data_IF_580896295666
#
_entry.id   IF_580896295666
#
_cell.length_a   1.000
_cell.length_b   1.000
_cell.length_c   1.000
_cell.angle_alpha   90.00
_cell.angle_beta   90.00
_cell.angle_gamma   90.00
#
_symmetry.space_group_name_H-M   'P 1'
#
loop_
_entity.id
_entity.type
_entity.pdbx_description
1 polymer ?
#
# COMPACT_ATOMS: atom_id res chain seq x y z
N UNK A 1 -13.98 0.58 -5.89
CA UNK A 1 -12.92 -0.74 -5.67
C UNK A 1 -12.94 -2.04 -6.64
N UNK A 2 -11.68 -2.14 -7.10
CA UNK A 2 -11.46 -3.38 -7.72
C UNK A 2 -11.90 -4.46 -7.55
N UNK A 3 -12.28 -4.83 -6.50
CA UNK A 3 -12.51 -6.06 -5.31
C UNK A 3 -11.27 -7.53 -5.66
N UNK A 4 -9.91 -6.58 -6.09
CA UNK A 4 -9.05 -7.92 -6.94
C UNK A 4 -8.01 -7.79 -5.83
N UNK A 5 -7.28 -8.95 -5.50
CA UNK A 5 -6.16 -9.10 -4.65
C UNK A 5 -5.04 -8.32 -5.08
N UNK A 6 -4.59 -7.49 -4.42
CA UNK A 6 -3.33 -6.23 -5.35
C UNK A 6 -2.05 -7.15 -5.40
N UNK A 7 -1.73 -7.39 -3.62
CA UNK A 7 -0.04 -7.99 -3.51
C UNK A 7 0.89 -7.07 -4.04
N UNK A 8 1.56 -7.59 -4.94
CA UNK A 8 3.05 -6.95 -5.47
C UNK A 8 2.80 -6.61 -6.91
N UNK A 9 1.10 -6.87 -7.10
CA UNK A 9 0.78 -6.11 -8.85
C UNK A 9 1.33 -4.85 -9.09
N UNK A 10 1.67 -5.10 -10.26
CA UNK A 10 2.57 -3.79 -10.90
C UNK A 10 1.73 -2.43 -11.27
N UNK A 11 1.70 -1.48 -10.91
CA UNK A 11 0.75 0.02 -11.32
C UNK A 11 -0.29 0.27 -10.63
N UNK A 12 -0.42 -1.07 -9.56
CA UNK A 12 -1.89 -0.55 -9.05
C UNK A 12 -2.04 0.72 -8.28
N UNK A 13 -2.71 1.67 -8.45
CA UNK A 13 -2.35 3.02 -8.40
C UNK A 13 -3.39 3.40 -6.72
N UNK A 14 -3.29 4.87 -6.20
CA UNK A 14 -4.35 5.38 -5.58
C UNK A 14 -5.21 5.82 -6.06
N UNK A 15 -6.79 5.49 -5.55
CA UNK A 15 -7.88 6.36 -6.36
C UNK A 15 -7.78 7.50 -5.88
N UNK A 16 -8.88 8.63 -6.17
CA UNK A 16 -9.50 9.60 -5.43
C UNK A 16 -9.32 9.69 -4.32
N UNK A 17 -10.05 9.18 -3.41
CA UNK A 17 -10.39 8.66 -1.97
C UNK A 17 -8.54 8.65 -1.67
N UNK A 18 -7.87 7.54 -1.98
CA UNK A 18 -6.82 7.76 -1.44
C UNK A 18 -5.84 8.57 -1.63
N UNK A 19 -6.00 9.18 -2.68
CA UNK A 19 -5.29 10.24 -3.00
C UNK A 19 -5.22 11.29 -1.79
N UNK A 20 -6.56 12.06 -1.95
CA UNK A 20 -7.18 12.72 -0.76
C UNK A 20 -6.47 12.08 1.25
N UNK A 21 -6.78 11.07 1.43
CA UNK A 21 -6.59 10.51 2.63
C UNK A 21 -4.71 10.45 2.72
N UNK A 22 -3.79 10.63 1.46
CA UNK A 22 -2.54 10.62 1.83
C UNK A 22 -2.30 12.12 2.11
N UNK A 23 -3.05 13.24 1.24
CA UNK A 23 -2.62 14.85 1.17
C UNK A 23 -3.10 14.76 2.87
N UNK A 24 -4.25 14.21 3.18
CA UNK A 24 -4.39 14.66 4.83
C UNK A 24 -3.43 13.99 5.68
N UNK A 25 -3.01 12.72 5.44
CA UNK A 25 -1.39 12.39 6.36
C UNK A 25 -0.81 13.43 6.76
N UNK A 26 -0.44 14.89 5.83
CA UNK A 26 0.73 15.53 6.33
C UNK A 26 -0.07 16.42 7.46
N UNK A 27 -1.28 17.17 7.47
CA UNK A 27 -2.03 17.61 8.89
C UNK A 27 -2.33 16.97 9.83
N UNK A 28 -2.57 15.22 9.79
CA UNK A 28 -2.78 14.42 10.96
C UNK A 28 -1.32 14.27 11.89
N UNK A 29 -0.12 14.23 11.26
CA UNK A 29 0.89 13.75 11.65
C UNK A 29 1.86 15.40 12.03
N UNK A 30 1.00 15.99 11.74
CA UNK A 30 1.88 17.95 12.03
C UNK A 30 2.30 17.75 13.47
N UNK A 31 3.53 18.38 13.47
CA UNK A 31 4.03 18.13 14.78
C UNK A 31 4.86 16.98 15.34
N UNK A 32 4.36 16.06 15.01
CA UNK A 32 5.48 14.84 15.58
C UNK A 32 6.39 14.80 14.70
N UNK A 33 7.58 14.11 15.64
CA UNK A 33 8.73 14.43 15.58
C UNK A 33 9.37 13.58 14.29
N UNK A 34 8.75 13.37 13.06
CA UNK A 34 9.36 12.40 12.00
C UNK A 34 10.47 12.49 11.50
N UNK A 35 11.28 12.25 11.53
CA UNK A 35 12.98 12.58 10.95
C UNK A 35 12.85 12.04 9.40
N UNK A 36 12.21 10.45 9.48
CA UNK A 36 12.35 10.15 8.19
C UNK A 36 11.20 9.16 7.54
N UNK A 37 11.21 9.29 6.16
CA UNK A 37 9.96 8.61 5.47
C UNK A 37 10.48 7.20 4.93
N UNK A 38 9.62 5.89 5.26
CA UNK A 38 10.31 4.34 4.04
C UNK A 38 9.14 4.41 3.81
N UNK A 39 8.82 3.51 2.59
CA UNK A 39 7.88 3.21 1.96
C UNK A 39 8.63 2.01 1.42
N UNK A 40 7.22 1.37 0.68
CA UNK A 40 7.62 -0.13 -0.38
C UNK A 40 7.83 0.81 -1.62
N UNK A 41 8.29 0.42 -2.70
CA UNK A 41 8.45 0.64 -3.72
C UNK A 41 7.18 0.26 -4.85
N UNK A 42 6.14 -0.03 -4.13
CA UNK A 42 5.33 0.08 -5.24
C UNK A 42 4.31 1.15 -5.20
N UNK A 43 3.90 1.37 -6.46
CA UNK A 43 3.18 2.60 -6.55
C UNK A 43 2.11 3.61 -5.57
N UNK A 44 1.43 2.73 -5.54
CA UNK A 44 0.59 2.99 -4.24
C UNK A 44 0.94 3.56 -3.27
N UNK A 45 1.55 3.02 -2.59
CA UNK A 45 2.54 3.17 -1.58
C UNK A 45 3.87 4.32 -1.32
N UNK A 46 4.00 5.05 -2.48
CA UNK A 46 4.95 5.70 -3.10
C UNK A 46 3.70 7.07 -3.03
N UNK A 47 2.84 6.36 -3.66
CA UNK A 47 1.80 7.53 -3.73
C UNK A 47 1.28 8.32 -2.41
N UNK A 48 1.36 7.39 -1.46
CA UNK A 48 0.53 7.84 -0.19
C UNK A 48 2.23 8.48 0.73
N UNK A 49 3.12 7.87 0.45
CA UNK A 49 4.17 8.89 1.41
C UNK A 49 4.79 9.67 0.89
N UNK A 50 4.29 10.34 -0.48
CA UNK A 50 5.09 11.34 -1.10
C UNK A 50 4.81 13.09 -0.50
N UNK A 51 3.30 12.99 -0.40
CA UNK A 51 2.62 14.28 0.56
C UNK A 51 3.55 14.70 1.98
N UNK A 52 3.30 13.55 2.35
CA UNK A 52 3.97 13.66 3.96
C UNK A 52 5.34 13.73 4.01
N UNK A 53 6.46 13.49 3.28
CA UNK A 53 7.59 13.26 2.60
C UNK A 53 7.87 14.59 2.24
N UNK A 54 7.13 15.05 1.25
CA UNK A 54 7.51 16.26 0.68
C UNK A 54 6.68 17.57 1.81
N UNK A 55 6.09 17.75 3.02
CA UNK A 55 5.73 18.49 3.96
C UNK A 55 7.02 18.42 4.76
N UNK A 56 7.51 17.11 4.90
CA UNK A 56 8.79 17.46 6.10
C UNK A 56 9.76 17.58 5.59
N UNK A 57 10.21 17.80 4.05
CA UNK A 57 11.19 18.22 3.58
C UNK A 57 12.58 17.47 3.70
N UNK A 58 11.99 15.01 3.59
CA UNK A 58 12.74 14.29 3.24
C UNK A 58 12.16 13.76 2.45
N UNK A 59 13.05 12.94 1.59
CA UNK A 59 12.93 12.07 0.71
C UNK A 59 11.92 10.97 1.41
N UNK A 60 10.97 10.54 0.68
CA UNK A 60 10.60 9.10 0.23
C UNK A 60 11.72 8.11 0.22
N UNK A 61 11.73 7.36 0.95
CA UNK A 61 13.04 6.12 0.83
C UNK A 61 12.20 4.72 0.34
N UNK A 62 12.23 4.80 -0.69
CA UNK A 62 11.93 2.96 -0.95
C UNK A 62 12.75 2.10 -0.39
N UNK A 63 12.32 1.03 0.03
CA UNK A 63 12.91 0.02 0.41
C UNK A 63 11.78 -1.61 0.36
N UNK A 64 12.67 -2.32 -0.36
CA UNK A 64 11.70 -4.00 -0.92
C UNK A 64 11.71 -4.79 0.26
N UNK A 65 12.27 -4.45 1.81
CA UNK A 65 12.19 -4.89 2.66
C UNK A 65 10.41 -4.70 3.49
N UNK A 66 9.57 -3.63 2.71
CA UNK A 66 8.42 -2.99 3.32
C UNK A 66 7.28 -3.68 1.90
N UNK A 67 7.80 -4.20 1.29
CA UNK A 67 7.20 -5.39 -0.44
C UNK A 67 5.72 -6.06 0.60
N UNK A 68 4.23 -5.89 -0.09
CA UNK A 68 3.82 -6.71 0.67
C UNK A 68 3.93 -8.36 -0.21
N UNK A 69 3.18 -8.97 0.70
CA UNK A 69 2.82 -10.78 0.38
C UNK A 69 3.03 -10.35 -1.30
N UNK A 70 3.83 -11.51 -1.55
CA UNK A 70 3.89 -12.03 -2.68
C UNK A 70 2.70 -13.39 -3.23
N UNK A 71 1.77 -13.20 -3.25
CA UNK A 71 0.98 -13.84 -3.96
C UNK A 71 0.43 -14.76 -5.12
N UNK A 72 1.89 -14.97 -5.93
CA UNK A 72 1.98 -15.46 -7.02
C UNK A 72 0.87 -15.15 -8.15
N UNK A 73 0.67 -16.39 -8.51
CA UNK A 73 -0.50 -16.41 -9.46
C UNK A 73 -1.74 -15.56 -8.95
N UNK A 74 -2.38 -15.60 -7.73
CA UNK A 74 -3.56 -15.22 -6.84
C UNK A 74 -3.35 -13.46 -7.44
N UNK A 75 -2.10 -12.87 -7.44
CA UNK A 75 -2.15 -11.49 -7.37
C UNK A 75 -3.39 -10.73 -8.61
N UNK A 76 -3.97 -9.84 -8.76
CA UNK A 76 -4.67 -9.17 -9.73
C UNK A 76 -6.32 -10.44 -9.56
N UNK A 77 -6.02 -10.91 -9.05
CA UNK A 77 -7.24 -12.38 -9.04
C UNK A 77 -8.22 -11.64 -8.30
N UNK A 78 -9.87 -11.75 -8.39
CA UNK A 78 -10.67 -10.98 -7.44
C UNK A 78 -11.19 -12.25 -6.34
N UNK A 79 -10.92 -11.28 -5.78
CA UNK A 79 -11.31 -11.69 -3.94
C UNK A 79 -12.08 -13.02 -3.96
N UNK A 80 -13.73 -12.87 -4.49
CA UNK A 80 -14.23 -13.10 -5.01
C UNK A 80 -14.56 -15.02 -4.84
N UNK A 81 -13.28 -14.69 -5.74
CA UNK A 81 -13.66 -16.24 -6.65
C UNK A 81 -12.19 -16.45 -5.73
N UNK A 82 -11.20 -16.33 -5.46
CA UNK A 82 -10.23 -16.61 -4.40
C UNK A 82 -10.92 -17.16 -2.93
N UNK A 83 -12.17 -16.44 -2.75
CA UNK A 83 -12.64 -16.71 -1.47
C UNK A 83 -13.43 -17.81 -1.54
N UNK A 84 -13.70 -18.83 -2.78
CA UNK A 84 -14.07 -20.27 -2.48
C UNK A 84 -13.14 -21.19 -2.92
N UNK A 85 -11.62 -20.59 -2.63
CA UNK A 85 -10.68 -22.37 -2.19
C UNK A 85 -10.29 -22.51 -0.86
N UNK A 86 -10.66 -23.42 -0.78
CA UNK A 86 -10.00 -23.90 0.75
C UNK A 86 -9.02 -23.38 1.33
N UNK A 87 -7.82 -22.97 0.23
CA UNK A 87 -6.10 -22.79 0.49
C UNK A 87 -6.89 -21.03 0.62
N UNK A 88 -7.36 -20.55 0.37
CA UNK A 88 -7.68 -19.35 0.92
C UNK A 88 -7.69 -18.96 2.65
N UNK A 89 -8.78 -20.11 3.15
CA UNK A 89 -8.96 -19.69 4.45
C UNK A 89 -7.69 -19.71 5.40
N UNK A 90 -6.68 -20.67 4.62
CA UNK A 90 -4.97 -20.52 5.08
C UNK A 90 -4.82 -19.05 5.60
N UNK A 91 -4.50 -18.59 4.46
CA UNK A 91 -3.84 -17.08 3.97
C UNK A 91 -4.90 -16.02 5.14
N UNK A 92 -6.21 -16.41 5.67
CA UNK A 92 -6.46 -15.41 6.36
C UNK A 92 -6.60 -15.58 7.78
N UNK A 93 -5.97 -16.79 8.10
CA UNK A 93 -5.71 -17.46 9.76
C UNK A 93 -4.26 -17.05 10.09
N UNK A 94 -3.15 -17.32 8.96
CA UNK A 94 -1.81 -16.92 8.95
C UNK A 94 -1.28 -16.43 7.85
N UNK A 95 -1.36 -14.88 8.09
CA UNK A 95 -0.99 -13.55 7.16
C UNK A 95 0.02 -13.15 7.74
#
# INVERSE_FOLDING_TARGET
ATHKLAGRTPGVRLNDKGRAQAEALVQYLAGQPIRAVYTSPLVRCVETATPLAAALEVPAVEDTAFLEVDYGEWQGADLRELAKLPAWQQVQHFP
#
